data_IF_513671274884
#
_entry.id   IF_513671274884
#
_cell.length_a   1.000
_cell.length_b   1.000
_cell.length_c   1.000
_cell.angle_alpha   90.00
_cell.angle_beta   90.00
_cell.angle_gamma   90.00
#
_symmetry.space_group_name_H-M   'P 1'
#
loop_
_entity.id
_entity.type
_entity.pdbx_description
1 polymer ?
#
# COMPACT_ATOMS: atom_id res chain seq x y z
N UNK A 1 -17.72 -22.35 20.87
CA UNK A 1 -17.92 -20.94 20.79
C UNK A 1 -17.42 -20.44 19.67
N UNK A 2 -17.11 -20.29 19.09
CA UNK A 2 -16.08 -19.44 17.93
C UNK A 2 -15.91 -17.54 18.73
N UNK A 3 -15.18 -17.69 19.49
CA UNK A 3 -14.63 -16.23 19.91
C UNK A 3 -12.88 -16.36 19.46
N UNK A 4 -12.93 -15.39 18.17
CA UNK A 4 -11.95 -15.68 17.84
C UNK A 4 -11.33 -14.25 18.88
N UNK A 5 -10.58 -14.82 19.91
CA UNK A 5 -9.24 -13.82 20.60
C UNK A 5 -8.41 -14.09 20.64
N UNK A 6 -7.97 -13.97 19.60
CA UNK A 6 -6.69 -13.77 19.16
C UNK A 6 -6.52 -12.46 17.95
N UNK A 7 -6.74 -12.10 18.31
CA UNK A 7 -6.27 -10.38 17.76
C UNK A 7 -6.87 -9.05 18.27
N UNK A 8 -7.33 -8.99 19.30
CA UNK A 8 -8.72 -7.52 19.90
C UNK A 8 -8.55 -8.41 21.44
N UNK A 9 -7.55 -8.03 21.99
CA UNK A 9 -7.06 -7.52 23.27
C UNK A 9 -7.80 -5.57 22.57
N UNK A 10 -8.82 -5.34 23.02
CA UNK A 10 -9.08 -4.16 23.17
C UNK A 10 -8.30 -3.36 23.77
N UNK A 11 -7.56 -2.28 22.63
CA UNK A 11 -5.94 -1.42 23.22
C UNK A 11 -6.23 -0.37 22.47
N UNK A 12 -6.09 0.71 22.38
CA UNK A 12 -6.02 1.90 22.09
C UNK A 12 -4.73 1.82 21.20
N UNK A 13 -5.15 2.52 19.90
CA UNK A 13 -4.72 2.39 18.57
C UNK A 13 -3.26 2.35 18.87
N UNK A 14 -2.28 1.23 18.34
CA UNK A 14 -0.78 1.31 19.47
C UNK A 14 -0.02 2.44 18.01
N UNK A 15 -0.20 2.79 17.16
CA UNK A 15 0.64 4.04 16.54
C UNK A 15 -0.32 5.45 17.53
N UNK A 16 0.35 5.61 18.42
CA UNK A 16 -0.08 7.05 19.17
C UNK A 16 0.51 8.44 18.24
N UNK A 17 -0.37 9.50 18.17
CA UNK A 17 -0.53 9.80 16.58
C UNK A 17 -0.57 9.16 14.72
N UNK A 18 -2.18 8.29 14.61
CA UNK A 18 -2.11 8.08 12.93
C UNK A 18 -2.07 9.65 12.31
N UNK A 19 -1.02 9.64 11.67
CA UNK A 19 -0.84 10.65 10.96
C UNK A 19 -1.97 11.81 10.35
N UNK A 20 -1.73 12.42 11.27
CA UNK A 20 -3.57 13.59 11.20
C UNK A 20 -3.44 14.48 10.25
N UNK A 21 -3.13 13.70 9.14
CA UNK A 21 -3.56 14.63 7.60
C UNK A 21 -5.27 14.65 7.50
N UNK A 22 -5.77 15.69 7.03
CA UNK A 22 -6.93 16.32 7.61
C UNK A 22 -7.65 15.40 6.32
N UNK A 23 -8.46 14.73 6.94
CA UNK A 23 -9.86 14.27 6.29
C UNK A 23 -10.38 14.74 5.29
N UNK A 24 -9.81 14.75 4.24
CA UNK A 24 -10.49 15.60 2.88
C UNK A 24 -11.81 13.99 2.57
N UNK A 25 -12.83 14.75 2.44
CA UNK A 25 -14.51 13.86 2.08
C UNK A 25 -13.79 12.98 1.11
N UNK A 26 -14.15 11.87 1.38
CA UNK A 26 -13.95 11.08 0.41
C UNK A 26 -15.62 11.59 -0.61
N UNK A 27 -14.99 11.51 -2.02
CA UNK A 27 -15.96 11.72 -3.06
C UNK A 27 -14.94 10.34 -3.56
N UNK A 28 -16.43 9.69 -4.91
CA UNK A 28 -15.97 8.36 -5.44
C UNK A 28 -14.83 8.84 -6.58
N UNK A 29 -14.10 9.16 -6.94
CA UNK A 29 -12.70 9.16 -8.01
C UNK A 29 -12.40 7.80 -8.23
N UNK A 30 -12.35 7.34 -9.61
CA UNK A 30 -11.66 6.16 -9.83
C UNK A 30 -10.49 6.40 -9.74
N UNK A 31 -10.05 5.23 -9.34
CA UNK A 31 -8.58 4.47 -8.88
C UNK A 31 -7.56 5.26 -9.38
N UNK A 32 -7.16 6.10 -9.78
CA UNK A 32 -6.18 7.21 -10.21
C UNK A 32 -4.80 6.82 -9.70
N UNK A 33 -3.88 6.20 -10.18
CA UNK A 33 -2.45 5.94 -9.98
C UNK A 33 -1.92 7.18 -9.95
N UNK A 34 -1.18 7.48 -8.56
CA UNK A 34 -0.38 8.95 -8.87
C UNK A 34 -1.55 9.74 -7.74
N UNK A 35 0.14 10.68 -7.53
CA UNK A 35 -0.37 12.44 -6.91
C UNK A 35 -1.30 13.34 -7.91
N UNK A 36 -2.14 13.85 -7.58
CA UNK A 36 -2.93 14.91 -8.16
C UNK A 36 -2.95 15.84 -7.54
N UNK A 37 -2.96 17.01 -8.68
CA UNK A 37 -2.69 18.77 -8.19
C UNK A 37 -3.88 19.27 -9.30
N UNK A 38 -5.19 19.49 -8.26
CA UNK A 38 -6.49 20.30 -9.03
C UNK A 38 -7.34 19.03 -9.36
N UNK A 39 -7.28 18.85 -11.37
CA UNK A 39 -7.90 17.77 -12.11
C UNK A 39 -6.80 17.07 -12.47
N UNK A 40 -5.63 17.37 -12.81
CA UNK A 40 -4.65 16.82 -13.44
C UNK A 40 -3.51 15.57 -12.50
N UNK A 41 -3.40 14.48 -13.41
CA UNK A 41 -2.65 13.84 -12.99
C UNK A 41 -1.03 14.22 -13.17
N UNK A 42 -0.51 14.12 -11.31
CA UNK A 42 1.17 14.68 -11.44
C UNK A 42 2.13 14.04 -12.29
N UNK A 43 1.26 12.43 -12.69
CA UNK A 43 2.06 11.60 -13.13
C UNK A 43 2.31 12.27 -14.95
N UNK A 44 1.70 12.64 -15.56
CA UNK A 44 1.37 13.78 -16.66
C UNK A 44 2.35 15.11 -16.52
N UNK A 45 3.00 15.51 -15.22
CA UNK A 45 3.57 16.73 -15.25
C UNK A 45 4.96 15.79 -15.19
N UNK A 46 5.16 15.09 -14.92
CA UNK A 46 6.49 14.21 -14.62
C UNK A 46 7.25 13.72 -15.57
N UNK A 47 6.16 13.31 -16.78
CA UNK A 47 6.58 12.47 -18.17
C UNK A 47 6.05 13.45 -19.11
N UNK A 48 6.15 14.99 -19.14
CA UNK A 48 5.94 16.03 -19.70
C UNK A 48 7.06 16.46 -20.48
N UNK A 49 7.28 16.39 -21.91
CA UNK A 49 8.67 16.90 -22.36
C UNK A 49 8.06 18.21 -23.42
N UNK A 50 7.94 19.16 -23.05
CA UNK A 50 7.33 20.38 -24.09
C UNK A 50 7.55 20.45 -25.20
N UNK A 51 8.61 20.48 -25.52
CA UNK A 51 9.60 21.19 -27.15
C UNK A 51 10.17 19.36 -27.70
N UNK A 52 9.54 18.73 -26.82
CA UNK A 52 9.65 17.06 -27.85
C UNK A 52 11.78 16.66 -28.47
N UNK A 53 12.20 17.23 -27.37
CA UNK A 53 13.82 16.85 -27.31
C UNK A 53 14.35 15.67 -26.71
N UNK A 54 13.16 14.95 -25.98
CA UNK A 54 13.27 13.82 -25.08
C UNK A 54 13.86 14.14 -23.82
N UNK A 55 13.76 15.00 -23.29
CA UNK A 55 14.34 15.64 -21.91
C UNK A 55 13.01 16.05 -21.13
N UNK A 56 12.85 15.82 -20.32
CA UNK A 56 11.59 15.72 -19.38
C UNK A 56 11.66 17.42 -18.97
N UNK A 57 10.47 18.27 -19.00
CA UNK A 57 10.79 19.61 -18.33
C UNK A 57 11.22 19.72 -17.39
N UNK A 58 11.15 18.51 -16.63
CA UNK A 58 11.53 18.61 -14.85
C UNK A 58 13.07 18.59 -14.46
N UNK A 59 13.33 17.69 -15.46
CA UNK A 59 14.55 17.08 -15.59
C UNK A 59 15.49 18.59 -16.28
N UNK A 60 14.96 19.66 -17.36
CA UNK A 60 15.83 20.66 -17.99
C UNK A 60 15.85 21.70 -16.78
N UNK A 61 14.43 21.82 -15.99
CA UNK A 61 14.78 22.91 -15.40
C UNK A 61 15.63 22.73 -14.24
N UNK A 62 16.07 21.35 -13.79
CA UNK A 62 17.15 20.86 -13.20
C UNK A 62 18.84 21.04 -13.44
N UNK A 63 18.87 21.21 -14.74
CA UNK A 63 19.85 21.06 -15.57
C UNK A 63 20.15 22.90 -15.67
N UNK A 64 18.85 23.45 -15.55
CA UNK A 64 18.87 25.03 -15.97
C UNK A 64 18.62 25.56 -17.45
N UNK A 65 17.98 24.26 -18.10
CA UNK A 65 17.93 24.51 -19.75
C UNK A 65 16.11 24.96 -19.70
N UNK A 66 15.44 25.21 -20.42
CA UNK A 66 14.74 25.94 -21.12
C UNK A 66 13.56 24.90 -21.82
N UNK A 67 12.18 24.61 -21.06
CA UNK A 67 11.71 23.20 -21.37
C UNK A 67 10.43 23.79 -23.13
N UNK A 68 10.94 24.86 -23.01
CA UNK A 68 10.18 24.62 -24.77
C UNK A 68 10.88 24.86 -25.90
N UNK A 69 12.70 24.90 -25.22
CA UNK A 69 13.45 24.97 -26.66
C UNK A 69 14.43 24.01 -26.36
N UNK A 70 14.05 22.95 -27.81
CA UNK A 70 15.43 21.69 -27.89
C UNK A 70 16.78 22.29 -27.45
N UNK A 71 17.04 23.50 -27.93
CA UNK A 71 18.45 24.66 -27.63
C UNK A 71 18.32 25.62 -27.16
N UNK A 72 18.45 25.60 -25.73
CA UNK A 72 18.09 26.65 -25.15
C UNK A 72 18.85 28.17 -25.10
N UNK A 73 20.56 27.69 -25.76
CA UNK A 73 20.95 28.69 -25.74
C UNK A 73 21.50 29.16 -27.45
N UNK A 74 21.06 28.27 -28.27
CA UNK A 74 20.92 28.35 -29.39
C UNK A 74 22.38 28.79 -30.27
N UNK A 75 23.32 27.75 -29.53
CA UNK A 75 24.35 27.40 -30.34
C UNK A 75 24.55 26.32 -31.27
N UNK A 76 23.73 25.49 -31.44
CA UNK A 76 23.09 24.26 -32.66
C UNK A 76 24.04 23.60 -31.83
N UNK A 77 23.99 22.97 -30.46
CA UNK A 77 24.00 21.86 -29.49
C UNK A 77 22.70 21.72 -28.97
N UNK A 78 22.19 20.53 -29.00
CA UNK A 78 20.51 20.38 -28.00
C UNK A 78 20.82 19.98 -26.87
N UNK A 79 19.40 20.65 -26.26
CA UNK A 79 19.85 20.42 -24.47
C UNK A 79 20.05 18.83 -23.87
N UNK A 80 19.09 18.02 -24.55
CA UNK A 80 19.66 16.51 -24.55
C UNK A 80 21.13 16.57 -24.53
N UNK A 81 21.73 16.95 -25.80
CA UNK A 81 23.40 16.28 -25.66
C UNK A 81 24.35 17.30 -24.14
N UNK A 82 23.70 18.56 -24.40
CA UNK A 82 24.15 19.10 -23.29
C UNK A 82 23.65 18.48 -21.38
N UNK A 83 22.95 18.37 -21.64
CA UNK A 83 22.57 17.62 -20.07
C UNK A 83 23.61 16.33 -20.33
N UNK A 84 22.99 15.26 -21.01
CA UNK A 84 24.10 14.07 -20.64
C UNK A 84 25.60 14.10 -20.52
N UNK A 85 26.39 15.55 -21.64
CA UNK A 85 27.35 15.82 -21.06
C UNK A 85 27.50 16.17 -19.77
N UNK A 86 26.72 17.68 -18.92
CA UNK A 86 27.05 17.73 -17.38
C UNK A 86 26.63 16.53 -16.56
N UNK A 87 25.85 15.51 -17.33
CA UNK A 87 25.66 14.18 -16.20
C UNK A 87 27.32 13.48 -16.58
N UNK A 88 27.20 13.28 -17.19
CA UNK A 88 29.12 12.57 -17.57
C UNK A 88 30.17 13.19 -17.09
N UNK A 89 29.93 14.45 -16.74
CA UNK A 89 31.26 15.24 -16.78
C UNK A 89 31.00 15.03 -14.71
N UNK A 90 30.10 15.10 -14.24
CA UNK A 90 29.49 14.72 -12.62
C UNK A 90 29.52 13.48 -12.48
N UNK A 91 29.65 12.44 -13.07
CA UNK A 91 29.86 11.07 -12.75
C UNK A 91 31.34 10.72 -12.73
N UNK A 92 32.37 11.38 -13.70
CA UNK A 92 33.72 11.69 -13.47
C UNK A 92 33.85 12.13 -12.35
N UNK A 93 33.44 13.09 -11.64
CA UNK A 93 34.17 13.48 -10.22
C UNK A 93 33.39 12.93 -9.07
N UNK A 94 32.06 11.89 -9.33
CA UNK A 94 32.15 11.37 -8.31
C UNK A 94 32.03 9.43 -8.61
N UNK A 95 32.93 9.59 -8.94
CA UNK A 95 33.77 8.58 -9.22
C UNK A 95 34.97 7.94 -7.59
N UNK A 96 34.81 8.88 -7.39
CA UNK A 96 35.41 8.71 -5.43
C UNK A 96 34.15 8.59 -4.78
N UNK A 97 32.85 8.71 -5.29
CA UNK A 97 31.62 8.37 -3.98
C UNK A 97 30.57 7.50 -5.09
N UNK A 98 30.87 6.22 -5.53
CA UNK A 98 29.86 5.13 -5.98
C UNK A 98 28.74 5.51 -5.78
N UNK A 99 28.17 6.15 -7.37
CA UNK A 99 26.22 6.28 -7.97
C UNK A 99 26.48 6.08 -8.64
N UNK A 100 26.15 4.69 -9.71
CA UNK A 100 26.36 4.76 -11.04
C UNK A 100 24.75 5.13 -11.53
N UNK A 101 24.53 5.91 -12.12
CA UNK A 101 23.44 6.53 -12.49
C UNK A 101 23.32 6.13 -14.19
N UNK A 102 23.03 4.79 -15.08
CA UNK A 102 22.87 4.14 -15.98
C UNK A 102 21.24 4.47 -16.65
N UNK A 103 21.54 5.44 -17.92
CA UNK A 103 20.02 5.33 -18.98
C UNK A 103 19.02 4.24 -18.61
N UNK A 104 18.35 4.42 -18.43
CA UNK A 104 16.99 4.11 -19.03
C UNK A 104 16.74 2.48 -19.60
N UNK A 105 17.16 1.66 -18.24
CA UNK A 105 16.76 0.05 -18.66
C UNK A 105 15.71 0.02 -17.56
N UNK A 106 15.07 -0.78 -17.70
CA UNK A 106 13.20 -0.89 -16.79
C UNK A 106 14.20 -0.85 -15.13
N UNK A 107 14.52 0.50 -14.57
CA UNK A 107 14.49 0.69 -13.44
C UNK A 107 13.50 -0.36 -12.19
N UNK A 108 13.35 -1.28 -11.74
CA UNK A 108 13.21 -1.78 -10.57
C UNK A 108 12.66 -1.28 -9.62
N UNK A 109 12.17 0.60 -9.75
CA UNK A 109 11.91 1.41 -9.09
C UNK A 109 10.69 0.46 -7.73
N UNK A 110 11.04 0.71 -6.67
CA UNK A 110 10.35 1.03 -5.31
C UNK A 110 8.98 2.06 -5.53
N UNK A 111 8.29 1.81 -4.61
CA UNK A 111 6.88 3.21 -4.71
C UNK A 111 7.85 4.27 -4.19
N UNK A 112 8.42 3.84 -3.09
CA UNK A 112 9.42 5.18 -2.43
C UNK A 112 10.00 5.98 -3.75
N UNK A 113 11.09 5.11 -4.41
CA UNK A 113 11.68 6.25 -5.59
C UNK A 113 10.71 6.49 -6.53
N UNK A 114 9.22 6.11 -6.94
CA UNK A 114 8.08 6.37 -7.92
C UNK A 114 7.73 7.73 -7.52
N UNK A 115 7.25 7.37 -6.10
CA UNK A 115 7.06 8.97 -4.99
C UNK A 115 7.92 10.09 -5.07
N UNK A 116 9.44 9.44 -4.81
CA UNK A 116 9.90 10.67 -4.50
C UNK A 116 10.62 11.52 -6.15
N UNK A 117 10.33 10.88 -6.86
CA UNK A 117 10.48 11.25 -8.44
C UNK A 117 9.16 12.35 -8.69
N UNK A 118 8.37 11.57 -8.35
CA UNK A 118 7.18 12.71 -8.92
C UNK A 118 7.02 13.83 -7.75
N UNK A 119 7.37 13.57 -6.77
CA UNK A 119 7.23 14.56 -5.53
C UNK A 119 8.74 15.52 -5.54
N UNK A 120 9.66 15.73 -6.06
CA UNK A 120 10.52 16.21 -6.72
C UNK A 120 10.32 17.05 -8.10
N UNK A 121 9.58 16.30 -9.17
CA UNK A 121 9.70 16.35 -9.92
C UNK A 121 8.52 17.83 -9.93
N UNK A 122 7.77 17.27 -9.58
CA UNK A 122 6.21 18.33 -9.05
C UNK A 122 6.65 19.65 -8.43
N UNK A 123 7.33 19.51 -7.22
CA UNK A 123 8.28 20.97 -7.21
C UNK A 123 9.07 21.47 -7.89
N UNK A 124 9.85 21.02 -8.51
CA UNK A 124 10.77 21.69 -9.61
C UNK A 124 9.78 22.47 -10.61
N UNK A 125 8.95 22.05 -11.30
CA UNK A 125 7.79 22.41 -12.00
C UNK A 125 7.18 23.72 -11.53
N UNK A 126 6.81 23.44 -10.64
CA UNK A 126 5.88 24.55 -9.70
C UNK A 126 6.44 25.43 -9.67
N UNK A 127 8.11 25.58 -9.12
CA UNK A 127 9.16 26.44 -8.88
C UNK A 127 9.30 27.29 -10.07
N UNK A 128 9.34 26.46 -11.06
CA UNK A 128 10.08 27.15 -12.26
C UNK A 128 8.49 27.75 -13.03
N UNK A 129 6.96 27.73 -12.76
CA UNK A 129 6.08 28.35 -13.10
C UNK A 129 6.10 29.68 -11.91
N UNK A 130 6.28 29.67 -10.99
CA UNK A 130 6.37 30.38 -9.86
C UNK A 130 4.88 30.32 -9.04
N UNK A 131 4.51 28.95 -9.18
CA UNK A 131 2.98 28.44 -8.77
C UNK A 131 3.05 28.12 -7.15
N UNK A 132 4.18 28.17 -6.76
CA UNK A 132 4.41 27.26 -5.68
C UNK A 132 4.52 28.42 -4.40
N UNK A 133 3.13 28.40 -4.12
CA UNK A 133 2.36 29.25 -2.99
C UNK A 133 1.93 28.23 -1.48
N UNK A 134 1.53 28.80 -0.45
CA UNK A 134 1.10 27.50 0.44
C UNK A 134 -0.29 26.64 0.27
N UNK A 135 -1.19 27.25 -0.55
CA UNK A 135 -2.54 26.32 -0.86
C UNK A 135 -1.72 24.94 -2.09
N UNK A 136 -0.34 25.39 -2.84
CA UNK A 136 -0.03 24.28 -3.51
C UNK A 136 0.05 23.24 -2.35
N UNK A 137 1.46 24.25 -1.62
CA UNK A 137 2.08 22.74 -0.72
C UNK A 137 0.58 21.92 0.47
N UNK A 138 -0.74 22.93 0.51
CA UNK A 138 -1.28 21.99 1.15
C UNK A 138 -1.71 20.79 0.54
N UNK A 139 -2.43 21.34 -0.91
CA UNK A 139 -2.88 20.03 -1.97
C UNK A 139 -1.84 18.93 -2.16
N UNK A 140 -0.62 19.61 -2.29
CA UNK A 140 0.24 18.19 -2.43
C UNK A 140 0.18 17.45 -0.87
N UNK A 141 0.54 17.87 -0.01
CA UNK A 141 0.61 17.45 1.62
C UNK A 141 -0.78 16.50 1.81
N UNK A 142 -2.22 16.68 0.76
CA UNK A 142 -3.16 15.97 1.20
C UNK A 142 -3.22 14.78 0.06
N UNK A 143 -2.79 14.95 -1.23
CA UNK A 143 -2.74 14.27 -2.12
C UNK A 143 -1.84 13.00 -1.64
N UNK A 144 -0.79 13.49 -0.92
CA UNK A 144 0.62 12.37 -0.05
C UNK A 144 -0.25 11.65 0.29
N UNK A 145 -1.41 12.48 1.58
CA UNK A 145 -2.06 11.97 2.65
C UNK A 145 -2.86 10.59 1.72
N UNK A 146 -3.34 11.04 0.79
CA UNK A 146 -4.27 10.24 -0.03
C UNK A 146 -4.24 8.96 -0.18
N UNK A 147 -2.43 9.11 -1.12
CA UNK A 147 -1.93 8.44 -1.47
C UNK A 147 -2.10 7.01 -0.60
N UNK A 148 -0.45 7.41 0.79
CA UNK A 148 -0.29 6.86 1.85
C UNK A 148 -1.99 6.07 2.37
N UNK A 149 -2.91 6.69 2.22
CA UNK A 149 -4.00 5.76 2.95
C UNK A 149 -4.62 4.72 1.64
N UNK A 150 -4.65 5.08 0.62
CA UNK A 150 -5.19 4.68 -0.28
C UNK A 150 -4.66 3.26 -1.00
N UNK A 151 -3.89 2.61 -0.76
CA UNK A 151 -3.66 1.30 -1.46
C UNK A 151 -4.69 0.11 -2.18
N UNK A 152 -4.16 -0.38 -3.05
CA UNK A 152 -5.84 -1.00 -3.36
C UNK A 152 -5.54 -2.37 -3.34
N UNK A 153 -6.09 -3.31 -3.00
CA UNK A 153 -5.47 -5.27 -2.37
C UNK A 153 -5.14 -5.33 -3.89
N UNK A 154 -4.32 -6.55 -3.08
CA UNK A 154 -3.29 -6.99 -4.94
C UNK A 154 -4.19 -8.55 -5.29
N UNK A 155 -4.34 -8.71 -3.97
CA UNK A 155 -5.58 -10.09 -4.27
C UNK A 155 -7.24 -10.29 -3.64
N UNK A 156 -7.53 -10.48 -4.33
CA UNK A 156 -9.28 -10.32 -4.05
C UNK A 156 -9.83 -11.73 -5.00
N UNK A 157 -10.41 -12.37 -3.23
CA UNK A 157 -11.16 -13.81 -4.05
C UNK A 157 -12.48 -13.30 -4.89
N UNK A 158 -13.01 -14.26 -5.65
CA UNK A 158 -14.38 -14.15 -5.72
C UNK A 158 -15.09 -15.36 -5.45
N UNK A 159 -16.24 -14.99 -5.82
CA UNK A 159 -17.68 -16.13 -5.25
C UNK A 159 -17.60 -17.32 -6.15
N UNK A 160 -16.66 -17.71 -7.39
CA UNK A 160 -16.61 -18.61 -8.14
C UNK A 160 -15.08 -19.17 -7.21
N UNK A 161 -14.67 -18.75 -6.15
CA UNK A 161 -13.36 -19.42 -5.96
C UNK A 161 -13.87 -20.13 -4.43
N UNK A 162 -14.77 -19.84 -4.25
CA UNK A 162 -15.80 -20.71 -2.93
C UNK A 162 -16.12 -21.96 -3.45
N UNK A 163 -16.20 -23.31 -2.84
CA UNK A 163 -17.16 -24.05 -2.91
C UNK A 163 -17.81 -24.49 -2.56
N UNK A 164 -18.94 -23.56 -2.77
CA UNK A 164 -20.81 -23.41 -2.53
C UNK A 164 -21.39 -24.75 -2.83
N UNK A 165 -22.34 -24.79 -1.46
CA UNK A 165 -23.11 -26.51 -1.70
C UNK A 165 -24.35 -25.42 -1.42
N UNK A 166 -25.20 -26.13 -2.19
CA UNK A 166 -26.57 -26.09 -2.30
C UNK A 166 -27.56 -26.63 -0.73
N UNK A 167 -27.07 -27.45 -0.30
CA UNK A 167 -27.52 -27.55 1.20
C UNK A 167 -27.10 -26.81 2.39
N UNK A 168 -28.32 -26.15 2.86
CA UNK A 168 -28.81 -25.07 3.71
C UNK A 168 -29.07 -25.55 5.11
N UNK A 169 -28.95 -27.05 5.25
CA UNK A 169 -29.85 -27.58 6.30
C UNK A 169 -28.53 -27.27 7.96
N UNK A 170 -29.56 -27.46 8.89
CA UNK A 170 -28.94 -27.40 10.68
C UNK A 170 -28.03 -28.38 10.77
N UNK A 171 -27.76 -29.11 9.62
CA UNK A 171 -26.89 -29.96 9.61
C UNK A 171 -25.46 -29.91 8.44
N UNK A 172 -25.97 -28.92 7.61
CA UNK A 172 -24.57 -28.59 6.80
C UNK A 172 -24.09 -27.39 7.25
N UNK A 173 -24.72 -26.55 8.07
CA UNK A 173 -24.39 -25.28 9.14
C UNK A 173 -23.56 -25.73 9.82
N UNK A 174 -24.06 -26.98 10.62
CA UNK A 174 -23.35 -27.36 11.77
C UNK A 174 -21.83 -28.18 11.61
N UNK A 175 -21.95 -28.95 10.42
CA UNK A 175 -20.66 -29.70 9.19
C UNK A 175 -19.51 -28.46 8.94
N UNK A 176 -20.28 -27.40 8.70
CA UNK A 176 -19.63 -26.04 8.36
C UNK A 176 -18.55 -25.91 9.37
N UNK A 177 -19.49 -25.23 10.48
CA UNK A 177 -18.80 -24.48 11.75
C UNK A 177 -18.11 -25.64 12.32
N UNK A 178 -18.24 -26.61 12.25
CA UNK A 178 -17.15 -27.84 13.12
C UNK A 178 -15.73 -27.73 12.01
N UNK A 179 -15.78 -27.46 10.82
CA UNK A 179 -14.63 -27.35 9.91
C UNK A 179 -13.82 -26.03 9.87
N UNK A 180 -14.76 -24.62 10.40
CA UNK A 180 -14.05 -23.59 10.69
C UNK A 180 -13.37 -24.06 12.27
N UNK A 181 -13.62 -24.49 13.01
CA UNK A 181 -12.93 -24.80 14.74
C UNK A 181 -12.30 -25.51 14.27
N UNK A 182 -11.95 -26.75 13.24
CA UNK A 182 -10.54 -27.09 13.18
C UNK A 182 -9.68 -26.63 12.36
N UNK A 183 -9.57 -25.90 11.22
CA UNK A 183 -8.56 -24.77 11.31
C UNK A 183 -8.33 -23.78 12.05
N UNK A 184 -9.20 -23.51 12.86
CA UNK A 184 -8.59 -22.34 13.55
C UNK A 184 -7.99 -23.62 15.18
N UNK A 185 -8.26 -24.47 15.44
CA UNK A 185 -7.04 -25.57 16.10
C UNK A 185 -6.13 -25.86 15.99
N UNK A 186 -5.99 -25.78 14.22
CA UNK A 186 -4.87 -26.18 13.72
C UNK A 186 -3.72 -25.30 13.61
N UNK A 187 -4.15 -23.81 13.55
CA UNK A 187 -3.31 -22.96 12.88
C UNK A 187 -3.56 -21.81 14.38
N UNK A 188 -3.04 -22.56 15.63
CA UNK A 188 -2.76 -21.13 16.56
C UNK A 188 -1.42 -20.53 16.44
N UNK A 189 -1.58 -19.36 16.84
CA UNK A 189 -0.31 -18.44 16.72
C UNK A 189 0.07 -18.32 18.20
N UNK A 190 1.70 -18.70 18.46
CA UNK A 190 1.96 -18.18 19.82
C UNK A 190 2.38 -17.01 20.13
N UNK A 191 2.56 -15.88 18.79
CA UNK A 191 2.69 -14.10 19.29
C UNK A 191 1.88 -13.60 18.05
N UNK A 192 1.10 -12.21 18.80
CA UNK A 192 0.15 -11.68 17.81
C UNK A 192 1.02 -10.93 17.25
N UNK A 193 0.38 -9.90 16.09
CA UNK A 193 0.99 -9.19 15.38
C UNK A 193 1.17 -7.85 16.19
N UNK A 194 0.28 -7.39 17.37
CA UNK A 194 0.39 -6.07 17.94
C UNK A 194 1.58 -6.59 18.80
N UNK A 195 2.08 -7.64 19.33
CA UNK A 195 2.98 -7.88 20.10
C UNK A 195 4.58 -7.71 19.22
N UNK A 196 4.73 -8.22 18.06
CA UNK A 196 5.71 -7.93 17.15
C UNK A 196 5.51 -5.97 16.78
N UNK A 197 4.57 -5.78 16.63
CA UNK A 197 4.64 -3.96 16.43
C UNK A 197 4.58 -2.98 17.84
N UNK A 198 4.28 -3.48 18.43
CA UNK A 198 4.68 -2.96 19.65
C UNK A 198 6.37 -2.96 20.19
N UNK A 199 6.78 -4.33 19.61
CA UNK A 199 8.15 -4.29 20.26
C UNK A 199 9.26 -4.06 18.62
N UNK A 200 8.75 -3.29 17.62
CA UNK A 200 8.78 -2.46 16.83
C UNK A 200 9.07 -1.10 16.87
N UNK A 201 7.82 -0.61 17.37
CA UNK A 201 8.26 1.12 18.41
C UNK A 201 7.55 1.49 20.09
N UNK A 202 9.00 0.40 20.29
CA UNK A 202 9.55 0.42 21.56
C UNK A 202 9.54 1.95 22.26
N UNK A 203 10.30 3.07 21.70
CA UNK A 203 10.05 4.39 22.28
C UNK A 203 10.59 5.02 21.01
N UNK A 204 9.57 6.51 20.95
CA UNK A 204 9.98 7.14 20.08
C UNK A 204 11.66 7.39 18.94
N UNK A 205 12.46 6.83 20.02
CA UNK A 205 13.71 7.22 19.29
C UNK A 205 14.23 5.58 18.86
N UNK A 206 14.22 4.48 19.30
CA UNK A 206 14.74 3.70 19.10
C UNK A 206 13.70 2.75 18.31
N UNK A 207 13.91 2.65 17.32
CA UNK A 207 12.93 1.87 16.47
C UNK A 207 13.26 0.33 16.12
N UNK A 208 12.89 -0.89 16.61
CA UNK A 208 13.35 -1.81 16.18
C UNK A 208 13.02 -2.92 14.84
N UNK A 209 13.52 -2.34 13.49
CA UNK A 209 13.17 -2.83 12.30
C UNK A 209 13.30 -4.64 12.40
N UNK A 210 14.17 -5.01 13.15
CA UNK A 210 14.75 -6.70 12.48
C UNK A 210 13.61 -7.23 13.35
N UNK A 211 12.45 -6.99 14.24
CA UNK A 211 11.61 -7.88 14.47
C UNK A 211 10.74 -8.03 14.01
N UNK A 212 10.28 -7.39 12.66
CA UNK A 212 9.14 -6.97 11.44
C UNK A 212 9.96 -8.78 10.84
N UNK A 213 10.62 -9.43 11.21
CA UNK A 213 10.75 -10.82 10.63
C UNK A 213 9.92 -11.78 11.32
N UNK A 214 9.58 -11.32 12.52
CA UNK A 214 8.80 -12.44 13.02
C UNK A 214 7.00 -11.96 12.57
N UNK A 215 7.10 -10.85 11.74
CA UNK A 215 5.37 -11.04 10.93
C UNK A 215 5.44 -12.51 10.30
N UNK A 216 6.76 -13.12 9.15
CA UNK A 216 6.62 -14.01 8.42
C UNK A 216 5.56 -15.38 8.24
N UNK A 217 5.83 -16.21 10.07
CA UNK A 217 5.36 -17.30 10.58
C UNK A 217 4.16 -16.79 10.70
N UNK A 218 3.38 -15.48 11.03
CA UNK A 218 1.59 -15.20 10.88
C UNK A 218 1.18 -15.04 9.98
N UNK A 219 2.10 -14.56 8.98
CA UNK A 219 1.62 -14.52 7.84
C UNK A 219 1.90 -15.42 6.50
N UNK A 220 2.52 -16.59 6.84
CA UNK A 220 2.77 -17.64 6.61
C UNK A 220 1.31 -18.43 7.10
N UNK A 221 0.91 -18.85 8.27
CA UNK A 221 -0.24 -19.01 9.02
C UNK A 221 -1.02 -19.02 8.28
N UNK A 222 -1.55 -17.43 8.49
CA UNK A 222 -2.56 -16.79 8.03
C UNK A 222 -3.30 -17.00 6.28
N UNK A 223 -2.31 -17.50 5.49
CA UNK A 223 -2.21 -18.06 4.21
C UNK A 223 -2.31 -19.41 4.31
N UNK A 224 -2.25 -19.59 5.04
CA UNK A 224 -2.46 -21.51 5.60
C UNK A 224 -3.93 -21.57 5.66
N UNK A 225 -4.01 -20.83 6.21
CA UNK A 225 -5.96 -20.70 6.66
C UNK A 225 -6.96 -20.22 5.70
N UNK A 226 -6.61 -19.15 4.94
CA UNK A 226 -6.85 -18.86 3.73
C UNK A 226 -7.27 -19.52 2.78
N UNK A 227 -6.13 -20.82 2.42
CA UNK A 227 -6.17 -21.61 1.88
C UNK A 227 -7.18 -22.79 1.70
N UNK A 228 -7.22 -23.13 3.20
CA UNK A 228 -8.20 -24.11 3.62
C UNK A 228 -10.01 -23.93 3.20
N UNK A 229 -9.78 -22.29 4.15
CA UNK A 229 -11.05 -22.05 3.97
C UNK A 229 -11.82 -22.02 2.23
N UNK A 230 -11.44 -21.58 1.40
CA UNK A 230 -11.70 -21.20 -0.12
C UNK A 230 -11.56 -22.89 -0.73
N UNK A 231 -11.22 -23.89 0.09
CA UNK A 231 -11.64 -25.38 -0.34
C UNK A 231 -12.43 -26.12 0.41
N UNK A 232 -13.61 -25.32 1.54
CA UNK A 232 -13.93 -25.50 2.34
C UNK A 232 -15.76 -25.77 1.51
N UNK A 233 -16.44 -26.62 1.76
CA UNK A 233 -17.43 -26.98 1.17
C UNK A 233 -18.49 -25.63 2.11
N UNK A 234 -19.30 -24.38 1.39
CA UNK A 234 -20.27 -23.40 2.19
C UNK A 234 -21.70 -23.49 1.97
N UNK A 235 -22.21 -23.44 2.48
CA UNK A 235 -23.67 -23.59 2.64
C UNK A 235 -23.99 -22.31 1.76
N UNK A 236 -24.65 -22.44 1.00
CA UNK A 236 -25.25 -21.48 0.07
C UNK A 236 -25.60 -20.10 0.62
N UNK A 237 -26.48 -19.93 2.16
CA UNK A 237 -26.54 -19.23 2.54
C UNK A 237 -25.44 -17.94 3.41
N UNK A 238 -24.54 -18.89 3.84
CA UNK A 238 -23.19 -18.13 4.29
C UNK A 238 -22.01 -17.87 3.25
N UNK A 239 -22.43 -18.16 1.67
CA UNK A 239 -21.28 -17.75 1.20
C UNK A 239 -20.33 -16.38 0.80
N UNK A 240 -21.58 -15.55 1.20
CA UNK A 240 -21.08 -14.03 0.89
C UNK A 240 -20.51 -13.96 1.81
N UNK A 241 -20.52 -14.33 3.39
CA UNK A 241 -20.19 -13.92 4.89
C UNK A 241 -18.83 -14.80 4.65
N UNK A 242 -18.85 -16.09 4.39
CA UNK A 242 -17.58 -16.39 4.48
C UNK A 242 -16.52 -15.61 3.11
N UNK A 243 -17.18 -15.60 2.38
CA UNK A 243 -16.21 -14.78 0.86
C UNK A 243 -15.43 -13.14 1.51
N UNK A 244 -16.34 -12.75 2.55
CA UNK A 244 -16.18 -11.45 3.00
C UNK A 244 -15.07 -11.54 3.99
N UNK A 245 -15.27 -12.53 4.94
CA UNK A 245 -14.11 -12.92 5.73
C UNK A 245 -12.80 -13.19 4.99
N UNK A 246 -13.06 -14.20 4.17
CA UNK A 246 -11.72 -14.77 3.11
C UNK A 246 -10.82 -13.40 3.20
N UNK A 247 -11.71 -12.34 2.33
CA UNK A 247 -11.03 -11.42 1.52
C UNK A 247 -10.66 -10.46 2.57
N UNK A 248 -11.20 -9.96 3.71
CA UNK A 248 -10.55 -9.33 4.76
C UNK A 248 -9.10 -9.77 5.29
N UNK A 249 -8.98 -11.05 5.23
CA UNK A 249 -8.04 -12.47 6.09
C UNK A 249 -6.89 -11.93 4.86
N UNK A 250 -7.28 -12.14 3.35
CA UNK A 250 -6.28 -11.78 2.44
C UNK A 250 -5.34 -10.61 2.65
N UNK A 251 -6.33 -9.38 2.45
CA UNK A 251 -6.23 -7.57 2.93
C UNK A 251 -5.49 -7.86 4.31
N UNK A 252 -5.67 -8.70 5.07
CA UNK A 252 -4.64 -8.07 6.12
C UNK A 252 -3.06 -8.94 6.33
N UNK A 253 -3.40 -10.07 5.33
CA UNK A 253 -1.75 -10.71 5.47
C UNK A 253 -1.11 -9.82 4.41
N UNK A 254 -1.80 -8.85 3.19
CA UNK A 254 -0.55 -8.42 2.56
C UNK A 254 -0.51 -6.98 3.04
N UNK A 255 -1.05 -6.19 4.13
CA UNK A 255 -0.92 -5.55 4.80
C UNK A 255 0.39 -5.67 5.93
N UNK A 256 0.03 -6.81 6.16
CA UNK A 256 1.09 -7.11 7.28
C UNK A 256 2.49 -7.38 6.43
N UNK A 257 2.50 -7.95 5.40
CA UNK A 257 3.84 -8.09 4.44
C UNK A 257 4.28 -6.68 4.21
N UNK A 258 3.54 -5.72 3.93
CA UNK A 258 3.83 -4.40 3.45
C UNK A 258 4.05 -3.89 4.87
N UNK A 259 3.93 -4.03 5.95
CA UNK A 259 4.13 -3.03 7.33
C UNK A 259 6.23 -3.56 7.00
N UNK A 260 6.38 -5.08 6.62
CA UNK A 260 8.36 -5.60 6.87
C UNK A 260 8.69 -4.81 5.63
N UNK A 261 8.13 -3.92 4.84
CA UNK A 261 8.62 -3.29 4.20
C UNK A 261 9.92 -2.04 4.48
N UNK A 262 9.66 -1.71 5.78
CA UNK A 262 10.04 -0.72 6.31
C UNK A 262 11.61 -0.16 5.97
N UNK A 263 12.34 -0.86 5.94
CA UNK A 263 14.05 -0.48 5.80
C UNK A 263 14.20 -0.67 3.90
N UNK A 264 13.17 -0.81 3.49
CA UNK A 264 13.14 -1.02 1.76
C UNK A 264 12.40 -0.59 0.52
N UNK A 265 10.66 -0.14 1.48
CA UNK A 265 9.83 0.74 0.90
C UNK A 265 9.42 1.12 1.75
N UNK A 266 9.46 2.24 2.10
CA UNK A 266 9.03 3.02 3.18
C UNK A 266 7.26 3.95 2.71
N UNK A 267 7.63 3.80 1.97
CA UNK A 267 5.75 4.70 1.48
C UNK A 267 4.93 3.43 1.26
N UNK A 268 5.31 2.21 1.06
CA UNK A 268 4.65 0.95 0.90
C UNK A 268 4.38 0.33 2.54
N UNK A 269 5.33 0.83 3.15
CA UNK A 269 5.45 0.05 4.83
C UNK A 269 4.57 1.51 5.81
N UNK A 270 4.89 2.79 5.16
CA UNK A 270 3.80 3.42 5.91
C UNK A 270 2.62 3.57 5.80
N UNK A 271 2.25 3.67 4.56
CA UNK A 271 0.96 3.07 4.02
C UNK A 271 0.00 1.94 4.15
N UNK A 272 0.87 0.59 4.83
CA UNK A 272 0.51 -0.46 5.38
C UNK A 272 0.59 -0.36 6.75
N UNK A 273 1.15 0.29 7.79
CA UNK A 273 1.13 1.02 9.12
C UNK A 273 -0.20 1.46 9.18
N UNK A 274 -0.43 2.84 8.58
CA UNK A 274 -1.66 3.39 8.89
C UNK A 274 -3.10 2.80 8.16
N UNK A 275 -3.27 1.47 7.66
CA UNK A 275 -4.09 0.94 7.78
C UNK A 275 -4.18 -0.04 8.18
N UNK A 276 -3.38 -0.43 8.93
CA UNK A 276 -3.83 -1.85 9.81
C UNK A 276 -4.76 -1.26 10.78
N UNK A 277 -5.48 -0.43 11.44
CA UNK A 277 -6.33 -0.85 12.44
C UNK A 277 -7.57 -0.74 11.58
N UNK A 278 -7.87 -0.04 10.52
CA UNK A 278 -9.22 -0.24 9.28
C UNK A 278 -9.30 -1.40 8.74
N UNK A 279 -8.01 -2.22 8.47
CA UNK A 279 -7.98 -3.81 7.56
C UNK A 279 -8.40 -5.02 8.74
N UNK A 280 -7.93 -4.50 10.18
CA UNK A 280 -7.91 -5.41 11.68
C UNK A 280 -9.68 -5.19 11.73
N UNK A 281 -10.00 -4.13 11.99
CA UNK A 281 -11.57 -3.96 12.15
C UNK A 281 -12.48 -4.28 10.57
N UNK A 282 -11.83 -4.68 9.84
CA UNK A 282 -13.04 -5.18 8.51
C UNK A 282 -13.12 -6.38 8.59
N UNK A 283 -11.85 -7.07 9.40
CA UNK A 283 -11.49 -8.58 9.33
C UNK A 283 -12.99 -9.21 10.68
N UNK A 284 -12.56 -8.46 11.92
CA UNK A 284 -13.17 -8.19 12.90
C UNK A 284 -14.94 -8.64 12.57
N UNK A 285 -15.35 -7.33 11.79
CA UNK A 285 -17.19 -7.14 10.92
C UNK A 285 -17.26 -8.48 10.52
N UNK A 286 -16.71 -8.58 9.49
CA UNK A 286 -16.63 -10.37 8.82
C UNK A 286 -16.86 -11.20 9.25
N UNK A 287 -15.99 -11.53 10.39
CA UNK A 287 -16.01 -12.88 11.17
C UNK A 287 -17.05 -12.87 12.32
N UNK A 288 -17.33 -11.30 12.68
CA UNK A 288 -18.91 -11.24 13.88
C UNK A 288 -20.01 -11.24 12.93
N UNK A 289 -20.13 -11.03 11.75
CA UNK A 289 -21.63 -11.41 10.86
C UNK A 289 -21.31 -12.68 10.54
N UNK A 290 -20.16 -13.33 10.44
CA UNK A 290 -20.24 -15.09 9.73
C UNK A 290 -20.96 -15.71 11.10
N UNK A 291 -20.50 -14.80 12.35
CA UNK A 291 -20.64 -15.66 13.49
C UNK A 291 -21.77 -15.56 13.83
N UNK A 292 -22.53 -14.15 13.74
CA UNK A 292 -24.23 -13.99 14.28
C UNK A 292 -24.40 -14.80 12.83
N UNK A 293 -24.48 -15.02 12.02
CA UNK A 293 -25.31 -15.55 11.03
C UNK A 293 -25.30 -17.35 11.13
N UNK A 294 -24.46 -17.92 11.06
CA UNK A 294 -23.71 -19.33 11.83
C UNK A 294 -25.04 -19.86 13.40
N UNK A 295 -24.71 -19.03 14.25
CA UNK A 295 -25.56 -18.91 15.38
C UNK A 295 -26.97 -18.93 15.38
N UNK A 296 -27.84 -18.05 14.13
CA UNK A 296 -28.88 -17.80 14.02
C UNK A 296 -29.23 -19.02 13.62
N UNK A 297 -28.65 -19.71 12.54
CA UNK A 297 -28.55 -21.12 11.83
C UNK A 297 -29.03 -22.10 12.70
N UNK A 298 -28.58 -22.34 13.79
CA UNK A 298 -28.08 -23.35 14.41
C UNK A 298 -29.20 -23.25 15.84
N UNK A 299 -29.85 -22.00 16.29
CA UNK A 299 -30.49 -22.27 17.12
C UNK A 299 -32.01 -22.19 16.99
N UNK A 300 -31.87 -21.75 15.23
CA UNK A 300 -33.99 -22.31 14.68
C UNK A 300 -33.76 -23.56 14.34
#
# INVERSE_FOLDING_TARGET
MFIILLFFSKNKSIFKNPLDFARGKQENKLEQEGLTYGNEILGNLVNKDTDLDGVLDWEESLWGTNPNKKDTNGDGVGDDVEIENLKLARLDDTSRSGGKLTEQDNENLTETDKFSREFFATIATLNQSGQMDQATVDKLSSSLAEHIQNSPPRKVFLLSDVKIIKDDSVQAVKNYNNNLNKIHDKYQTERTVIDVLQEFIADENNINAGVLLELDPIVEQTQNVINELVKMSVPQSLSVLHLDMINAMERLVENISDIKLYDTDVIVSLSAISQYDQNTTTLQSAINSLAGAIGKKLNN
#
